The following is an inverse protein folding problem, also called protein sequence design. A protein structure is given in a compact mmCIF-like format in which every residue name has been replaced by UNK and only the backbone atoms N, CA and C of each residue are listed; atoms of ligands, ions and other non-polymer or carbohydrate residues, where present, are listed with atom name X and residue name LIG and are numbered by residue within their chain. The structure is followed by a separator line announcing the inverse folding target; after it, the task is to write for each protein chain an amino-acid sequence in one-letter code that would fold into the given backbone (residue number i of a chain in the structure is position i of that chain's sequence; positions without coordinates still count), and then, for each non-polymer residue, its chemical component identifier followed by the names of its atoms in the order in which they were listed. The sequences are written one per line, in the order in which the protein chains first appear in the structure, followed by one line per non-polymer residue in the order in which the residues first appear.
data_IF_663014715182
#
_entry.id   IF_663014715182
#
_cell.length_a   1.000
_cell.length_b   1.000
_cell.length_c   1.000
_cell.angle_alpha   90.00
_cell.angle_beta   90.00
_cell.angle_gamma   90.00
#
_symmetry.space_group_name_H-M   'P 1'
#
loop_
_entity.id
_entity.type
_entity.pdbx_description
1 polymer ?
#
# COMPACT_ATOMS: atom_id res chain seq x y z
N UNK A 1 -16.77 16.70 -2.97
CA UNK A 1 -15.57 16.76 -4.31
C UNK A 1 -14.01 17.44 -3.46
N UNK A 2 -13.17 16.82 -2.74
CA UNK A 2 -12.05 17.26 -2.53
C UNK A 2 -11.08 17.53 -3.97
N UNK A 3 -10.94 18.49 -4.61
CA UNK A 3 -9.99 18.34 -5.27
C UNK A 3 -8.96 19.43 -4.92
N UNK A 4 -7.52 19.20 -4.20
CA UNK A 4 -6.95 20.09 -3.81
C UNK A 4 -5.54 19.37 -3.85
N UNK A 5 -4.45 19.77 -3.67
CA UNK A 5 -3.03 19.51 -3.58
C UNK A 5 -2.84 19.73 -1.93
N UNK A 6 -2.31 18.30 -1.66
CA UNK A 6 -1.80 18.62 -0.11
C UNK A 6 -0.27 18.08 -0.46
N UNK A 7 0.66 18.89 0.14
CA UNK A 7 1.69 18.48 0.43
C UNK A 7 2.44 18.26 1.60
N UNK A 8 2.89 17.42 2.01
CA UNK A 8 3.91 17.18 3.11
C UNK A 8 5.46 17.08 2.98
N UNK A 9 5.59 18.54 3.19
CA UNK A 9 7.29 18.17 3.60
C UNK A 9 7.80 17.98 4.99
N UNK A 10 8.82 16.47 4.91
CA UNK A 10 9.76 16.84 6.31
C UNK A 10 10.36 18.07 6.40
N UNK A 11 10.21 18.75 7.26
CA UNK A 11 10.81 19.78 7.88
C UNK A 11 12.18 19.03 8.45
N UNK A 12 13.50 19.82 7.99
CA UNK A 12 14.46 18.98 8.71
C UNK A 12 14.69 19.52 10.43
N UNK A 13 13.79 19.73 10.96
CA UNK A 13 14.25 19.70 12.03
C UNK A 13 13.38 19.50 13.12
N UNK A 14 11.96 18.78 12.91
CA UNK A 14 11.12 18.35 14.06
C UNK A 14 11.26 16.40 13.79
N UNK A 15 11.97 15.76 14.72
CA UNK A 15 11.45 14.31 15.62
C UNK A 15 10.38 14.03 15.39
N UNK A 16 9.52 14.65 15.45
CA UNK A 16 7.69 14.37 15.14
C UNK A 16 7.12 15.05 13.71
N UNK A 17 7.45 14.02 13.10
CA UNK A 17 6.77 14.23 11.66
C UNK A 17 5.87 13.47 11.48
N UNK A 18 4.79 13.53 10.50
CA UNK A 18 3.53 12.77 10.27
C UNK A 18 4.07 11.56 10.26
N UNK A 19 3.18 10.71 10.95
CA UNK A 19 3.50 9.42 10.71
C UNK A 19 2.54 8.51 9.95
N UNK A 20 1.32 9.19 9.63
CA UNK A 20 0.02 8.62 9.59
C UNK A 20 -0.89 9.49 8.84
N UNK A 21 -1.35 9.49 7.01
CA UNK A 21 -2.32 10.33 6.73
C UNK A 21 -3.44 9.29 5.97
N UNK A 22 -4.32 9.77 6.70
CA UNK A 22 -5.66 9.43 6.47
C UNK A 22 -6.43 10.16 5.25
N UNK A 23 -6.31 9.60 4.07
CA UNK A 23 -7.24 10.68 2.94
C UNK A 23 -9.08 10.26 3.25
N UNK A 24 -9.89 11.31 2.98
CA UNK A 24 -11.02 10.97 3.11
C UNK A 24 -11.82 10.10 2.04
N UNK A 25 -12.99 9.70 1.55
CA UNK A 25 -13.84 9.41 0.81
C UNK A 25 -14.20 10.29 -0.40
N UNK A 26 -14.36 10.07 -1.64
CA UNK A 26 -14.08 10.65 -2.92
C UNK A 26 -12.88 11.77 -2.76
N UNK A 27 -11.16 11.48 -2.77
CA UNK A 27 -10.57 12.31 -2.70
C UNK A 27 -10.03 12.11 -4.17
N UNK A 28 -10.36 13.35 -4.84
CA UNK A 28 -10.39 13.72 -6.15
C UNK A 28 -8.61 14.40 -6.66
N UNK A 29 -8.00 14.51 -5.28
CA UNK A 29 -6.97 15.65 -5.84
C UNK A 29 -5.80 15.29 -5.56
N UNK A 30 -4.64 15.73 -4.97
CA UNK A 30 -3.34 15.63 -5.32
C UNK A 30 -2.74 15.26 -4.24
N UNK A 31 -2.32 13.85 -3.31
CA UNK A 31 -1.33 14.31 -2.30
C UNK A 31 -0.21 14.12 -2.60
N UNK A 32 0.62 14.79 -2.09
CA UNK A 32 3.06 14.42 -2.48
C UNK A 32 3.10 14.68 -0.85
N UNK A 33 3.98 13.37 -1.14
CA UNK A 33 4.58 13.16 0.12
C UNK A 33 5.94 12.43 -0.43
N UNK A 34 6.18 13.02 -0.87
CA UNK A 34 7.51 12.14 -2.34
C UNK A 34 8.83 12.79 -1.64
N UNK A 35 9.90 11.45 -1.26
CA UNK A 35 11.10 11.82 -0.31
C UNK A 35 10.62 11.86 0.92
N UNK A 36 9.36 11.68 1.52
CA UNK A 36 9.04 11.95 2.88
C UNK A 36 10.05 10.78 4.05
N UNK A 37 10.78 11.62 5.04
CA UNK A 37 11.35 10.53 6.11
C UNK A 37 10.40 9.88 7.19
N UNK A 38 9.36 10.53 7.41
CA UNK A 38 8.38 10.51 8.21
C UNK A 38 7.24 9.76 8.50
N UNK A 39 6.83 9.95 7.05
CA UNK A 39 5.76 8.93 6.38
C UNK A 39 5.61 7.46 6.61
N UNK A 40 5.36 6.81 7.59
CA UNK A 40 5.10 5.21 7.66
C UNK A 40 3.46 4.58 6.83
N UNK A 41 2.87 5.29 6.95
CA UNK A 41 1.09 4.64 6.94
C UNK A 41 0.30 5.90 5.81
N UNK A 42 -0.01 4.78 4.83
CA UNK A 42 -0.84 6.30 3.61
C UNK A 42 -2.76 4.83 4.09
N UNK A 43 -3.55 6.00 4.77
CA UNK A 43 -5.07 5.12 3.86
C UNK A 43 -6.14 6.13 3.16
N UNK A 44 -6.55 5.30 1.70
CA UNK A 44 -6.97 6.42 1.10
C UNK A 44 -8.66 5.90 0.90
N UNK A 45 -8.97 6.79 1.44
CA UNK A 45 -10.75 6.33 1.51
C UNK A 45 -11.62 6.31 0.28
N UNK A 46 -12.52 5.74 0.58
CA UNK A 46 -13.55 5.14 -0.57
C UNK A 46 -13.72 5.83 -2.01
N UNK A 47 -13.70 5.32 -3.14
CA UNK A 47 -14.54 6.01 -4.34
C UNK A 47 -13.17 7.39 -4.61
N UNK A 48 -12.47 7.11 -3.99
CA UNK A 48 -10.67 8.11 -3.81
C UNK A 48 -10.47 8.11 -5.53
N UNK A 49 -10.16 8.99 -6.62
CA UNK A 49 -10.02 8.91 -7.78
C UNK A 49 -8.31 9.74 -8.12
N UNK A 50 -7.45 10.86 -7.05
CA UNK A 50 -6.79 11.17 -6.81
C UNK A 50 -5.65 10.82 -7.06
N UNK A 51 -4.67 11.29 -7.57
CA UNK A 51 -3.01 11.08 -7.60
C UNK A 51 -2.74 10.61 -6.05
N UNK A 52 -1.58 9.59 -5.62
CA UNK A 52 -1.06 9.73 -4.43
C UNK A 52 -0.04 9.41 -4.52
N UNK A 53 1.39 10.04 -4.03
CA UNK A 53 2.88 10.42 -4.49
C UNK A 53 3.16 10.06 -2.95
N UNK A 54 3.78 8.87 -3.59
CA UNK A 54 4.79 8.27 -2.22
C UNK A 54 6.24 8.29 -2.62
N UNK A 55 6.64 8.54 -4.22
CA UNK A 55 7.90 7.76 -4.46
C UNK A 55 8.73 8.28 -3.60
N UNK A 56 10.30 7.55 -3.28
CA UNK A 56 10.92 8.10 -2.43
C UNK A 56 11.05 7.94 -0.90
N UNK A 57 9.70 8.01 -0.36
CA UNK A 57 8.94 8.01 0.80
C UNK A 57 10.64 6.54 1.53
N UNK A 58 10.68 7.18 1.63
CA UNK A 58 11.78 5.83 2.58
C UNK A 58 10.93 5.16 3.88
N UNK A 59 10.52 5.45 4.58
CA UNK A 59 9.72 5.16 5.93
C UNK A 59 8.51 4.78 5.57
N UNK A 60 7.82 5.00 4.80
CA UNK A 60 6.75 4.23 4.32
C UNK A 60 6.16 2.53 4.33
N UNK A 61 5.52 2.38 5.08
CA UNK A 61 5.62 0.68 5.08
C UNK A 61 4.69 -0.13 5.07
N UNK A 62 2.91 0.76 4.32
CA UNK A 62 1.83 0.90 4.19
C UNK A 62 1.19 1.26 3.57
N UNK A 63 0.09 0.99 2.47
CA UNK A 63 -0.66 1.54 1.40
C UNK A 63 -1.72 0.94 1.84
N UNK A 64 -2.23 1.44 2.25
CA UNK A 64 -4.29 1.05 2.06
C UNK A 64 -4.80 1.80 0.80
N UNK A 65 -5.95 1.55 -0.03
CA UNK A 65 -6.83 1.89 -0.44
C UNK A 65 -8.04 0.92 -0.37
N UNK A 66 -9.07 2.24 -0.24
CA UNK A 66 -10.53 1.34 0.28
C UNK A 66 -11.59 1.21 -0.92
N UNK A 67 -12.39 0.79 -0.88
CA UNK A 67 -13.25 0.42 -1.98
C UNK A 67 -13.37 1.25 -3.08
N UNK A 68 -13.30 0.85 -4.48
CA UNK A 68 -13.61 1.73 -5.63
C UNK A 68 -12.53 2.92 -5.73
N UNK A 69 -11.43 2.57 -5.16
CA UNK A 69 -9.89 3.23 -5.73
C UNK A 69 -9.70 2.94 -7.38
N UNK A 70 -9.76 4.41 -8.17
CA UNK A 70 -9.78 4.66 -9.24
C UNK A 70 -8.50 5.31 -9.73
N UNK A 71 -7.62 6.31 -8.78
CA UNK A 71 -6.26 7.10 -8.96
C UNK A 71 -5.17 6.22 -9.27
N UNK A 72 -4.39 7.38 -8.79
CA UNK A 72 -2.77 6.35 -8.96
C UNK A 72 -2.10 6.56 -8.07
N UNK A 73 -1.25 5.89 -7.28
CA UNK A 73 -0.15 5.78 -6.49
C UNK A 73 1.08 5.64 -6.95
N UNK A 74 1.66 6.52 -6.90
CA UNK A 74 3.15 6.25 -7.23
C UNK A 74 4.03 5.85 -5.94
N UNK A 75 4.43 4.91 -5.89
CA UNK A 75 5.21 4.48 -5.29
C UNK A 75 6.79 4.12 -5.06
N UNK A 76 7.03 4.61 -6.47
CA UNK A 76 8.60 4.26 -7.15
C UNK A 76 10.02 4.32 -5.97
N UNK A 77 10.86 3.61 -6.00
CA UNK A 77 11.62 3.92 -4.81
C UNK A 77 11.80 4.46 -3.66
N UNK A 78 10.37 3.61 -3.00
CA UNK A 78 9.80 3.76 -1.75
C UNK A 78 9.94 2.47 -0.76
N UNK A 79 10.00 2.80 0.18
CA UNK A 79 10.50 1.82 1.21
C UNK A 79 9.31 0.69 1.91
N UNK A 80 7.96 1.10 0.84
CA UNK A 80 6.50 -0.25 0.94
C UNK A 80 7.15 -1.16 0.87
N UNK A 81 6.33 -1.56 2.05
CA UNK A 81 6.33 -3.32 2.30
C UNK A 81 5.38 -3.98 1.98
N UNK A 82 3.81 -3.35 2.62
CA UNK A 82 2.84 -3.92 2.20
C UNK A 82 1.31 -2.96 1.84
N UNK A 83 0.80 -3.23 0.70
CA UNK A 83 -0.14 -3.11 -0.12
C UNK A 83 -1.29 -4.02 -0.15
N UNK A 84 -2.63 -3.07 0.47
CA UNK A 84 -3.89 -3.21 0.26
C UNK A 84 -5.03 -2.74 -0.73
N UNK A 85 -5.19 -3.59 -1.42
CA UNK A 85 -6.35 -2.95 -2.15
C UNK A 85 -7.75 -3.53 -2.38
N UNK A 86 -8.62 -2.85 -1.49
CA UNK A 86 -10.13 -3.36 -1.21
C UNK A 86 -10.66 -3.21 -2.92
N UNK A 87 -12.57 -3.77 -2.25
CA UNK A 87 -13.20 -4.23 -3.43
C UNK A 87 -13.53 -2.86 -4.53
N UNK A 88 -13.31 -3.64 -5.83
CA UNK A 88 -13.49 -2.47 -7.05
C UNK A 88 -12.79 -1.35 -7.04
N UNK A 89 -11.24 -1.72 -7.08
CA UNK A 89 -10.13 -1.03 -7.13
C UNK A 89 -9.49 -1.01 -8.42
N UNK A 90 -9.40 -0.47 -9.01
CA UNK A 90 -9.15 0.01 -10.40
C UNK A 90 -7.96 0.76 -10.88
N UNK A 91 -7.39 1.21 -9.96
CA UNK A 91 -6.41 2.08 -10.09
C UNK A 91 -4.89 2.12 -10.46
N UNK A 92 -4.08 2.35 -11.35
CA UNK A 92 -2.86 2.31 -11.34
C UNK A 92 -1.81 2.49 -9.83
N UNK A 93 -1.00 1.47 -9.61
CA UNK A 93 0.01 1.45 -8.98
C UNK A 93 1.19 1.37 -9.72
N UNK A 94 2.50 2.22 -9.20
CA UNK A 94 3.67 2.32 -10.02
C UNK A 94 4.53 2.06 -8.98
N UNK A 95 5.00 0.81 -8.84
CA UNK A 95 5.95 0.07 -8.22
C UNK A 95 7.48 -0.03 -8.59
N UNK A 96 8.33 0.30 -9.45
CA UNK A 96 9.32 0.41 -9.98
C UNK A 96 10.23 0.71 -8.88
N UNK A 97 11.69 -0.24 -8.70
CA UNK A 97 12.42 -0.21 -7.72
C UNK A 97 11.87 -0.27 -5.91
N UNK A 98 10.87 -1.21 -5.60
CA UNK A 98 10.37 -1.00 -4.38
C UNK A 98 11.49 -2.35 -3.89
N UNK A 99 12.39 -2.17 -3.52
CA UNK A 99 13.22 -3.43 -3.10
C UNK A 99 12.89 -4.07 -1.80
N UNK A 100 11.75 -3.07 -0.82
CA UNK A 100 11.03 -3.85 0.51
C UNK A 100 9.82 -4.59 0.32
N UNK A 101 9.07 -4.02 -1.00
CA UNK A 101 7.73 -4.62 -0.79
C UNK A 101 7.76 -6.14 -1.15
N UNK A 102 6.92 -6.65 0.05
CA UNK A 102 6.54 -7.94 0.05
C UNK A 102 5.29 -8.78 -0.25
N UNK A 103 4.29 -7.93 0.17
CA UNK A 103 2.93 -8.47 -0.18
C UNK A 103 1.97 -7.12 -0.76
N UNK A 104 1.28 -7.91 -2.04
CA UNK A 104 0.34 -6.50 -2.32
C UNK A 104 -0.90 -7.59 -2.34
N UNK A 105 -2.12 -7.53 -1.62
CA UNK A 105 -3.18 -7.74 -1.58
C UNK A 105 -4.44 -7.15 -2.12
N UNK A 106 -5.04 -8.33 -2.54
CA UNK A 106 -5.68 -7.58 -3.93
C UNK A 106 -7.33 -8.39 -3.52
N UNK A 107 -8.44 -7.61 -3.41
CA UNK A 107 -9.67 -7.89 -3.64
C UNK A 107 -9.70 -8.56 -4.80
N UNK A 108 -10.76 -9.96 -5.20
CA UNK A 108 -10.90 -10.69 -6.20
C UNK A 108 -11.50 -9.74 -6.89
N UNK A 109 -12.41 -8.75 -7.22
CA UNK A 109 -13.26 -8.20 -7.76
C UNK A 109 -12.72 -6.50 -8.13
N UNK A 110 -11.29 -6.58 -7.67
CA UNK A 110 -10.66 -5.32 -8.17
C UNK A 110 -9.62 -5.97 -9.16
N UNK A 111 -9.53 -4.52 -10.32
CA UNK A 111 -8.53 -5.18 -11.51
C UNK A 111 -7.65 -4.16 -11.22
N UNK A 112 -6.73 -3.52 -10.35
CA UNK A 112 -5.86 -2.98 -10.39
C UNK A 112 -4.72 -3.41 -11.56
N UNK A 113 -3.96 -1.92 -12.14
CA UNK A 113 -3.00 -2.03 -12.86
C UNK A 113 -1.55 -2.06 -12.02
N UNK A 114 -1.09 -3.58 -12.26
CA UNK A 114 -0.02 -3.87 -11.08
C UNK A 114 1.42 -3.58 -12.14
N UNK A 115 2.19 -2.91 -11.93
CA UNK A 115 3.47 -2.74 -12.66
C UNK A 115 4.56 -3.30 -11.73
N UNK A 116 4.94 -4.87 -11.83
CA UNK A 116 5.25 -5.89 -11.08
C UNK A 116 7.25 -5.93 -11.82
N UNK A 117 7.94 -5.89 -10.65
CA UNK A 117 9.13 -5.51 -10.99
C UNK A 117 9.40 -7.03 -11.14
N UNK A 118 10.76 -7.95 -11.59
CA UNK A 118 11.14 -9.23 -12.25
C UNK A 118 11.55 -10.20 -11.28
N UNK A 119 11.09 -9.88 -9.51
CA UNK A 119 11.26 -10.75 -8.17
C UNK A 119 10.38 -11.74 -8.45
N UNK A 120 11.29 -12.99 -7.85
CA UNK A 120 10.07 -14.14 -7.53
C UNK A 120 8.84 -13.82 -6.91
N UNK A 121 7.59 -14.21 -7.90
CA UNK A 121 6.33 -13.58 -6.89
C UNK A 121 5.53 -14.93 -7.00
N UNK A 122 5.11 -15.40 -5.74
CA UNK A 122 4.14 -16.35 -5.72
C UNK A 122 2.67 -15.31 -5.74
N UNK A 123 1.99 -16.82 -6.12
CA UNK A 123 0.15 -15.82 -6.22
C UNK A 123 -0.59 -17.15 -5.79
N UNK A 124 -1.46 -16.70 -4.74
CA UNK A 124 -2.05 -17.31 -3.72
C UNK A 124 -3.94 -16.47 -4.16
N UNK A 125 -4.31 -17.29 -3.51
CA UNK A 125 -5.96 -16.98 -3.80
C UNK A 125 -6.24 -17.57 -2.60
N UNK A 126 -7.26 -16.86 -2.30
CA UNK A 126 -8.77 -17.30 -1.45
C UNK A 126 -10.30 -16.75 -1.72
N UNK A 127 -11.21 -16.73 -1.47
CA UNK A 127 -12.30 -16.67 -2.09
C UNK A 127 -12.65 -14.96 -2.33
N UNK A 128 -11.75 -14.36 -1.52
CA UNK A 128 -12.41 -12.51 -1.56
C UNK A 128 -10.95 -12.22 -1.94
N UNK A 129 -9.80 -12.57 -2.37
CA UNK A 129 -8.15 -11.93 -2.63
C UNK A 129 -7.82 -12.77 -3.30
N UNK A 130 -6.63 -11.67 -3.93
CA UNK A 130 -5.88 -12.69 -4.51
C UNK A 130 -4.38 -11.97 -3.90
N UNK A 131 -3.27 -12.30 -3.62
CA UNK A 131 -1.89 -12.41 -2.75
C UNK A 131 -0.85 -12.47 -4.01
N UNK A 132 -0.44 -11.06 -4.08
CA UNK A 132 1.17 -11.45 -4.77
C UNK A 132 2.25 -11.58 -3.37
N UNK A 133 2.90 -12.14 -3.09
CA UNK A 133 4.23 -12.20 -2.25
C UNK A 133 5.44 -12.35 -2.32
N UNK A 134 6.36 -11.85 -2.42
CA UNK A 134 7.59 -11.74 -2.79
C UNK A 134 8.45 -13.14 -2.19
N UNK A 135 8.90 -13.83 -2.90
CA UNK A 135 9.52 -15.16 -2.09
C UNK A 135 10.81 -14.77 -2.02
N UNK A 136 11.63 -13.91 -2.19
CA UNK A 136 12.78 -13.36 -1.83
C UNK A 136 13.06 -11.97 -0.53
N UNK A 137 12.04 -12.11 0.15
CA UNK A 137 11.29 -10.80 0.59
C UNK A 137 11.01 -11.10 2.14
N UNK A 138 11.08 -11.02 3.31
CA UNK A 138 10.42 -10.91 4.72
C UNK A 138 9.39 -9.88 5.08
N UNK A 139 8.47 -10.01 5.96
CA UNK A 139 7.50 -9.36 6.39
C UNK A 139 8.07 -9.30 7.49
N UNK A 140 8.52 -8.04 8.33
CA UNK A 140 9.30 -7.58 9.53
C UNK A 140 8.27 -7.97 10.39
N UNK A 141 8.70 -8.36 11.96
CA UNK A 141 7.90 -9.07 12.96
C UNK A 141 7.02 -8.63 13.33
N UNK A 142 7.48 -6.63 13.28
CA UNK A 142 6.56 -5.78 13.68
C UNK A 142 5.55 -5.54 12.98
N UNK A 143 5.14 -6.33 11.80
CA UNK A 143 3.83 -6.44 11.34
C UNK A 143 3.31 -6.88 11.80
N UNK A 144 3.46 -8.00 12.61
CA UNK A 144 2.55 -9.25 13.41
C UNK A 144 1.79 -8.34 14.90
N UNK A 145 2.22 -7.31 14.73
CA UNK A 145 2.04 -6.95 16.31
C UNK A 145 0.33 -6.32 16.21
N UNK A 146 -0.05 -6.19 17.08
CA UNK A 146 -1.83 -5.49 17.43
C UNK A 146 -1.93 -4.42 16.54
N UNK A 147 -1.34 -3.57 16.26
CA UNK A 147 -1.69 -2.60 15.74
C UNK A 147 -2.07 -2.70 13.98
N UNK A 148 -1.28 -3.82 13.60
CA UNK A 148 -1.20 -4.04 11.93
C UNK A 148 -2.01 -5.62 12.27
N UNK A 149 -2.63 -6.49 13.56
CA UNK A 149 -2.99 -7.90 13.31
C UNK A 149 -4.11 -7.66 12.46
N UNK A 150 -5.05 -6.35 12.82
CA UNK A 150 -6.48 -6.31 11.98
C UNK A 150 -6.44 -6.52 10.35
N UNK A 151 -5.06 -6.10 9.79
CA UNK A 151 -4.97 -5.73 8.82
C UNK A 151 -4.67 -7.33 7.95
N UNK A 152 -4.27 -8.03 9.22
CA UNK A 152 -2.88 -8.69 8.32
C UNK A 152 -3.49 -10.30 8.86
N UNK A 153 -4.80 -10.22 9.55
CA UNK A 153 -5.33 -11.93 10.23
C UNK A 153 -5.63 -12.88 9.36
N UNK A 154 -5.80 -12.57 8.15
CA UNK A 154 -6.38 -13.45 7.21
C UNK A 154 -4.53 -13.74 6.19
N UNK A 155 -3.93 -12.73 6.45
CA UNK A 155 -2.53 -13.38 5.71
C UNK A 155 -2.00 -14.33 6.23
N UNK A 156 -1.91 -13.91 8.04
CA UNK A 156 -1.26 -14.82 8.51
C UNK A 156 -1.64 -16.24 8.94
N UNK A 157 -3.00 -16.89 8.54
CA UNK A 157 -3.60 -18.13 8.36
C UNK A 157 -2.96 -18.42 7.09
N UNK A 158 -2.80 -17.44 5.83
CA UNK A 158 -2.91 -18.28 4.49
C UNK A 158 -1.41 -18.97 4.53
N UNK A 159 -0.58 -18.15 5.36
CA UNK A 159 1.38 -19.01 5.44
C UNK A 159 1.67 -19.55 5.91
N UNK A 160 0.88 -20.05 7.54
CA UNK A 160 1.02 -20.97 8.37
C UNK A 160 0.94 -22.19 8.04
N UNK A 161 -0.41 -21.85 7.12
CA UNK A 161 -1.01 -23.56 6.72
C UNK A 161 -0.62 -23.85 5.78
N UNK A 162 0.35 -23.25 4.90
CA UNK A 162 0.73 -23.72 3.58
C UNK A 162 -0.67 -24.42 2.68
N UNK A 163 -0.42 -24.06 1.27
CA UNK A 163 -1.26 -24.90 0.81
C UNK A 163 -1.83 -26.16 0.58
N UNK A 164 -2.34 -26.60 1.06
CA UNK A 164 -2.28 -28.45 0.90
C UNK A 164 -3.09 -28.09 -0.35
N UNK A 165 -2.23 -28.89 -1.01
CA UNK A 165 -2.28 -29.35 -2.68
C UNK A 165 -3.68 -30.28 -3.05
#
# INVERSE_FOLDING_TARGET
DCRGKIFVKSGERSEQGIRSINLADDFGGELDVGDSKTVERVEVGRNASGHVNLSGCASIKALKLDEYFAGVADLSRSGIMYIRARKGATGRFVLTDCSNLTLVKVARNAAPLISIDRSPIEIARDEQNVYYRYLDRRLPDEFFTPAYMHWFKSVKNFFRHGVSH
#
